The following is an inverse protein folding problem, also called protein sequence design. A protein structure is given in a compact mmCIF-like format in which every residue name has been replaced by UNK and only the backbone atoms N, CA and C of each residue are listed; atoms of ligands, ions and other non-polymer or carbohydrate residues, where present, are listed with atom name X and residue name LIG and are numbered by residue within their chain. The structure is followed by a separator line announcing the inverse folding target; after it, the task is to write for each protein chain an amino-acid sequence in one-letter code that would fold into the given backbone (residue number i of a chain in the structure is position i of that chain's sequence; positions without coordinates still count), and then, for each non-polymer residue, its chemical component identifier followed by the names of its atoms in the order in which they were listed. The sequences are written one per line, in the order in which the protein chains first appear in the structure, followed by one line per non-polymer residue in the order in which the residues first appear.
data_IF_189299273916
#
_entry.id   IF_189299273916
#
_cell.length_a   1.000
_cell.length_b   1.000
_cell.length_c   1.000
_cell.angle_alpha   90.00
_cell.angle_beta   90.00
_cell.angle_gamma   90.00
#
_symmetry.space_group_name_H-M   'P 1'
#
loop_
_entity.id
_entity.type
_entity.pdbx_description
1 polymer ?
#
# COMPACT_ATOMS: atom_id res chain seq x y z
N UNK A 1 -2.47 7.81 11.05
CA UNK A 1 -3.67 6.03 10.49
C UNK A 1 -3.50 6.57 9.38
N UNK A 2 -3.36 5.56 9.11
CA UNK A 2 -3.83 5.20 7.17
C UNK A 2 -5.07 4.57 7.19
N UNK A 3 -5.80 4.06 6.30
CA UNK A 3 -6.95 3.37 6.15
C UNK A 3 -6.88 3.23 4.70
N UNK A 4 -7.58 1.58 4.34
CA UNK A 4 -8.04 1.37 3.14
C UNK A 4 -8.84 0.61 3.29
N UNK A 5 -9.78 1.00 2.75
CA UNK A 5 -11.24 -0.47 2.20
C UNK A 5 -11.09 -0.98 0.79
N UNK A 6 -11.10 -2.34 0.46
CA UNK A 6 -11.21 -3.06 -0.33
C UNK A 6 -12.26 -4.05 -0.34
N UNK A 7 -12.38 -4.03 -1.46
CA UNK A 7 -13.72 -4.91 -2.28
C UNK A 7 -13.68 -6.19 -2.76
N UNK A 8 -13.50 -7.33 -2.41
CA UNK A 8 -12.70 -8.45 -3.08
C UNK A 8 -13.93 -9.81 -2.82
N UNK A 9 -13.25 -10.65 -2.63
CA UNK A 9 -14.46 -11.96 -2.49
C UNK A 9 -14.58 -11.37 -0.97
N UNK A 10 -14.01 -11.04 -0.62
CA UNK A 10 -14.59 -10.36 1.04
C UNK A 10 -14.22 -8.68 1.35
N UNK A 11 -15.15 -8.31 1.87
CA UNK A 11 -15.64 -6.66 2.26
C UNK A 11 -13.70 -6.35 3.33
N UNK A 12 -12.76 -5.93 2.76
CA UNK A 12 -11.17 -5.85 3.53
C UNK A 12 -11.54 -4.65 4.10
N UNK A 13 -11.09 -4.02 5.31
CA UNK A 13 -10.27 -3.16 5.72
C UNK A 13 -8.41 -2.76 6.47
N UNK A 14 -7.89 -2.54 5.43
CA UNK A 14 -6.27 -2.53 6.18
C UNK A 14 -6.47 -1.06 6.81
N UNK A 15 -5.65 -1.28 7.82
CA UNK A 15 -5.42 -0.42 8.67
C UNK A 15 -3.71 -0.45 9.71
N UNK A 16 -3.31 0.58 9.12
CA UNK A 16 -1.60 1.05 9.52
C UNK A 16 -1.99 2.24 10.79
N UNK A 17 -1.29 1.78 11.76
CA UNK A 17 -1.14 2.43 13.10
C UNK A 17 0.15 2.22 13.78
N UNK A 18 0.45 3.60 14.31
CA UNK A 18 2.02 3.75 15.30
C UNK A 18 1.44 2.45 16.34
N UNK A 19 1.05 2.58 17.04
CA UNK A 19 0.35 1.33 18.47
C UNK A 19 -1.00 0.85 17.60
N UNK A 20 -0.94 -0.84 17.81
CA UNK A 20 -1.76 -1.54 17.13
C UNK A 20 -2.28 -2.41 18.43
N UNK A 21 -3.08 -0.93 18.77
CA UNK A 21 -3.86 -1.19 20.24
C UNK A 21 -5.47 -1.07 19.87
N UNK A 22 -6.08 -2.49 20.06
CA UNK A 22 -7.16 -2.94 19.01
C UNK A 22 -8.52 -1.97 19.62
N UNK A 23 -8.26 -1.19 20.87
CA UNK A 23 -8.60 -0.17 21.32
C UNK A 23 -8.51 0.84 20.57
N UNK A 24 -7.80 0.99 20.43
CA UNK A 24 -7.20 2.92 19.72
C UNK A 24 -8.23 2.57 18.37
N UNK A 25 -8.34 1.62 17.62
CA UNK A 25 -8.59 1.68 16.24
C UNK A 25 -10.00 1.52 16.55
N UNK A 26 -10.69 0.86 17.43
CA UNK A 26 -12.58 0.80 17.07
C UNK A 26 -12.78 2.57 17.57
N UNK A 27 -12.48 3.33 17.80
CA UNK A 27 -12.32 5.07 18.20
C UNK A 27 -12.24 5.76 16.81
N UNK A 28 -11.49 5.24 15.88
CA UNK A 28 -11.08 5.68 14.53
C UNK A 28 -12.13 5.25 13.46
N UNK A 29 -12.59 3.88 13.48
CA UNK A 29 -13.44 3.39 12.69
C UNK A 29 -14.57 3.65 12.18
N UNK A 30 -15.36 3.50 11.17
CA UNK A 30 -16.63 3.68 10.69
C UNK A 30 -17.49 2.62 12.29
N UNK A 31 -18.72 2.83 12.69
CA UNK A 31 -19.45 1.87 13.14
C UNK A 31 -19.54 0.09 12.33
N UNK A 32 -19.76 -0.46 12.74
CA UNK A 32 -19.57 -1.78 11.61
C UNK A 32 -18.92 -2.80 12.82
N UNK A 33 -19.16 -3.82 12.26
CA UNK A 33 -19.03 -5.38 13.09
C UNK A 33 -17.23 -5.19 12.22
N UNK A 34 -16.02 -5.63 12.69
CA UNK A 34 -14.93 -5.92 12.28
C UNK A 34 -14.17 -7.19 12.64
N UNK A 35 -13.83 -7.58 12.47
CA UNK A 35 -13.31 -9.17 12.79
C UNK A 35 -11.73 -9.08 12.32
N UNK A 36 -10.69 -9.12 13.40
CA UNK A 36 -9.54 -8.94 12.82
C UNK A 36 -9.05 -10.22 12.03
N UNK A 37 -8.27 -10.13 11.30
CA UNK A 37 -8.45 -11.44 10.23
C UNK A 37 -6.58 -11.56 10.61
N UNK A 38 -5.85 -11.12 10.53
CA UNK A 38 -4.37 -10.81 10.63
C UNK A 38 -3.59 -10.03 10.14
N UNK A 39 -1.97 -10.05 10.89
CA UNK A 39 -1.56 -8.80 10.93
C UNK A 39 -1.29 -8.42 9.62
N UNK A 40 -0.40 -7.54 8.96
CA UNK A 40 0.35 -7.27 7.82
C UNK A 40 1.49 -8.25 7.39
N UNK A 41 1.83 -8.29 8.82
CA UNK A 41 3.56 -9.36 8.36
C UNK A 41 2.98 -10.67 8.50
N UNK A 42 2.14 -10.58 8.89
CA UNK A 42 1.53 -12.50 8.49
C UNK A 42 0.91 -12.91 7.09
N UNK A 43 0.57 -12.31 6.42
CA UNK A 43 0.12 -11.85 5.42
C UNK A 43 1.14 -12.81 4.43
N UNK A 44 0.65 -14.27 4.08
CA UNK A 44 0.94 -15.28 3.39
C UNK A 44 0.25 -15.62 2.38
N UNK A 45 0.73 -16.06 1.53
CA UNK A 45 -0.02 -16.46 0.09
C UNK A 45 -1.25 -17.37 -0.28
N UNK A 46 -1.14 -17.94 1.44
CA UNK A 46 -2.61 -19.16 1.77
C UNK A 46 -3.23 -17.81 2.52
N UNK A 47 -3.48 -17.23 3.37
CA UNK A 47 -4.48 -16.13 3.53
C UNK A 47 -4.63 -15.32 2.26
N UNK A 48 -3.90 -14.36 1.22
CA UNK A 48 -3.98 -13.46 0.51
C UNK A 48 -5.36 -14.47 -0.36
N UNK A 49 -4.94 -15.67 -0.90
CA UNK A 49 -5.89 -16.84 -1.19
C UNK A 49 -7.24 -16.64 -1.34
N UNK A 50 -7.56 -16.53 0.71
CA UNK A 50 -8.76 -16.49 0.83
C UNK A 50 -9.71 -15.46 0.95
N UNK A 51 -9.03 -14.06 -0.32
CA UNK A 51 -9.63 -12.73 -0.26
C UNK A 51 -9.71 -12.52 -1.79
N UNK A 52 -8.99 -13.38 -2.80
CA UNK A 52 -8.75 -12.67 -4.02
C UNK A 52 -10.05 -14.08 -5.30
N UNK A 53 -10.08 -12.64 -5.88
CA UNK A 53 -11.01 -13.75 -7.16
C UNK A 53 -9.75 -14.65 -7.80
N UNK A 54 -10.13 -16.00 -8.20
CA UNK A 54 -9.62 -16.77 -9.00
C UNK A 54 -10.40 -16.90 -10.10
N UNK A 55 -9.69 -17.10 -11.24
CA UNK A 55 -9.98 -17.37 -12.50
C UNK A 55 -10.50 -19.19 -12.90
N UNK A 56 -11.73 -19.33 -13.15
CA UNK A 56 -12.16 -20.95 -12.97
C UNK A 56 -11.29 -21.73 -13.83
N UNK A 57 -11.42 -21.24 -15.04
CA UNK A 57 -10.00 -21.82 -15.62
C UNK A 57 -8.70 -22.15 -15.54
N UNK A 58 -7.91 -21.20 -14.88
CA UNK A 58 -6.71 -21.24 -14.74
C UNK A 58 -6.35 -21.64 -13.35
N UNK A 59 -7.04 -21.51 -12.46
CA UNK A 59 -6.35 -21.27 -10.63
C UNK A 59 -5.52 -20.38 -10.81
N UNK A 60 -5.48 -18.65 -11.73
CA UNK A 60 -4.86 -17.60 -11.18
C UNK A 60 -5.61 -17.05 -10.93
N UNK A 61 -4.48 -15.49 -9.84
CA UNK A 61 -5.53 -14.93 -9.21
C UNK A 61 -6.24 -13.06 -10.34
N UNK A 62 -6.98 -12.63 -9.88
CA UNK A 62 -7.18 -11.51 -10.42
C UNK A 62 -6.08 -10.56 -10.72
N UNK A 63 -5.71 -9.65 -11.37
CA UNK A 63 -4.70 -8.87 -11.37
C UNK A 63 -5.84 -7.68 -11.67
N UNK A 64 -5.54 -6.83 -10.94
CA UNK A 64 -6.46 -5.18 -10.39
C UNK A 64 -5.60 -4.26 -10.91
N UNK A 65 -6.42 -3.63 -12.00
CA UNK A 65 -6.27 -2.28 -12.37
C UNK A 65 -7.41 -1.56 -12.54
N UNK A 66 -7.02 0.23 -12.52
CA UNK A 66 -7.78 1.41 -12.71
C UNK A 66 -8.54 1.33 -13.78
N UNK A 67 -9.58 1.31 -13.65
CA UNK A 67 -10.65 1.17 -15.27
C UNK A 67 -10.45 0.29 -16.00
N UNK A 68 -10.14 -1.25 -15.43
CA UNK A 68 -10.04 -2.26 -16.30
C UNK A 68 -11.02 -3.28 -14.99
N UNK A 69 -11.69 -4.20 -16.52
CA UNK A 69 -12.66 -4.94 -15.54
C UNK A 69 -11.91 -6.13 -14.47
N UNK A 70 -12.20 -6.67 -13.37
CA UNK A 70 -11.83 -8.01 -12.77
C UNK A 70 -11.63 -8.74 -13.80
N UNK A 71 -10.42 -9.32 -13.63
CA UNK A 71 -10.29 -11.00 -14.70
C UNK A 71 -9.21 -10.60 -15.82
N UNK A 72 -9.66 -9.84 -16.44
CA UNK A 72 -9.31 -8.99 -17.27
C UNK A 72 -7.69 -9.34 -17.57
N UNK A 73 -6.65 -9.32 -16.80
CA UNK A 73 -5.21 -10.08 -16.23
C UNK A 73 -5.44 -11.23 -15.16
N UNK A 74 -4.33 -11.77 -15.13
CA UNK A 74 -4.11 -12.43 -13.77
C UNK A 74 -2.61 -12.65 -13.43
N UNK A 75 -2.68 -13.08 -12.10
CA UNK A 75 -1.12 -13.64 -11.39
C UNK A 75 -0.84 -14.89 -11.23
N UNK A 76 -0.41 -15.40 -11.26
CA UNK A 76 0.21 -16.74 -10.13
C UNK A 76 0.31 -16.91 -8.95
N UNK A 77 1.09 -15.57 -8.41
CA UNK A 77 0.67 -15.25 -6.91
C UNK A 77 -0.28 -14.41 -6.33
N UNK A 78 -1.27 -15.23 -5.41
CA UNK A 78 -1.76 -14.29 -4.67
C UNK A 78 -1.83 -13.54 -3.60
N UNK A 79 -0.29 -13.26 -3.28
CA UNK A 79 0.34 -11.84 -2.85
C UNK A 79 0.53 -11.16 -3.82
N UNK A 80 0.96 -10.93 -4.73
CA UNK A 80 0.90 -9.85 -5.86
C UNK A 80 -0.18 -9.77 -6.77
N UNK A 81 -1.14 -10.86 -6.32
CA UNK A 81 -2.84 -9.75 -6.67
C UNK A 81 -3.11 -9.15 -5.46
N UNK A 82 -3.33 -9.43 -3.92
CA UNK A 82 -4.01 -8.72 -3.35
C UNK A 82 -2.78 -7.32 -2.82
N UNK A 83 -1.52 -7.29 -3.39
CA UNK A 83 -0.82 -5.71 -3.94
C UNK A 83 -1.07 -5.40 -4.79
N UNK A 84 -1.72 -6.22 -6.21
CA UNK A 84 -2.24 -4.92 -7.03
C UNK A 84 -3.70 -4.78 -6.89
N UNK A 85 -4.68 -4.96 -5.83
CA UNK A 85 -5.75 -4.68 -5.18
C UNK A 85 -5.50 -3.27 -4.50
N UNK A 86 -4.47 -3.30 -3.68
CA UNK A 86 -4.01 -2.04 -3.07
C UNK A 86 -3.53 -0.93 -4.04
N UNK A 87 -2.53 -1.35 -5.05
CA UNK A 87 -1.65 -0.41 -5.92
C UNK A 87 -3.14 0.16 -7.01
N UNK A 88 -4.39 -0.46 -7.18
CA UNK A 88 -5.30 0.02 -7.80
C UNK A 88 -6.28 1.18 -7.38
N UNK A 89 -5.86 1.29 -5.99
CA UNK A 89 -6.61 2.49 -5.47
C UNK A 89 -5.46 3.70 -5.06
N UNK A 90 -4.18 3.33 -5.47
CA UNK A 90 -3.41 4.79 -5.57
C UNK A 90 -2.64 4.08 -4.01
N UNK A 91 -2.50 2.92 -3.83
CA UNK A 91 -1.67 3.08 -2.38
C UNK A 91 -0.69 1.77 -2.82
N UNK A 92 0.26 1.64 -1.45
CA UNK A 92 1.40 0.66 -1.89
C UNK A 92 1.39 -1.00 -0.74
N UNK A 93 2.08 -1.36 -0.56
CA UNK A 93 2.66 -2.63 0.53
C UNK A 93 4.16 -3.20 0.61
N UNK A 94 4.56 -2.56 2.18
CA UNK A 94 5.70 -2.73 2.11
C UNK A 94 6.87 -2.09 1.95
N UNK A 95 7.30 -1.77 0.47
CA UNK A 95 7.99 -0.64 -0.30
C UNK A 95 7.56 0.23 -1.05
N UNK A 96 8.24 1.55 -1.02
CA UNK A 96 7.44 2.97 -1.34
C UNK A 96 8.19 3.15 -3.26
N UNK A 97 7.38 2.83 -4.05
CA UNK A 97 8.18 3.00 -5.20
C UNK A 97 8.72 3.48 -5.84
N UNK A 98 9.15 4.73 -5.08
CA UNK A 98 9.97 6.14 -5.01
C UNK A 98 10.88 6.31 -4.01
N UNK A 99 11.86 5.83 -4.15
CA UNK A 99 13.56 5.71 -3.77
C UNK A 99 13.05 7.20 -2.88
N UNK A 100 14.13 7.15 -1.94
CA UNK A 100 14.41 8.28 -0.98
C UNK A 100 15.61 9.42 -2.03
N UNK A 101 14.90 10.69 -2.77
CA UNK A 101 16.19 11.31 -3.58
C UNK A 101 17.67 11.52 -2.50
N UNK A 102 18.74 11.21 -3.57
CA UNK A 102 20.12 11.93 -2.51
C UNK A 102 20.03 13.69 -2.49
N UNK A 103 20.34 14.01 -1.47
CA UNK A 103 20.26 15.30 -0.63
C UNK A 103 21.38 16.16 -1.47
N UNK A 104 21.54 16.97 -2.67
CA UNK A 104 22.84 17.78 -3.44
C UNK A 104 23.81 18.11 -2.06
N UNK A 105 25.00 17.82 -2.73
CA UNK A 105 26.04 18.32 -1.71
C UNK A 105 26.19 19.17 -1.05
N UNK A 106 26.08 20.02 0.03
CA UNK A 106 26.32 21.05 0.49
C UNK A 106 27.37 22.08 -0.15
N UNK A 107 26.98 22.69 -1.00
CA UNK A 107 27.94 23.87 -1.79
C UNK A 107 27.84 24.70 -0.68
N UNK A 108 29.33 24.90 -0.54
CA UNK A 108 29.89 26.87 -0.10
C UNK A 108 29.41 27.42 -1.42
N UNK A 109 28.50 28.39 -0.63
CA UNK A 109 27.99 30.03 -1.74
C UNK A 109 29.03 30.36 -2.58
N UNK A 110 30.28 30.17 -2.52
CA UNK A 110 31.15 30.70 -3.60
C UNK A 110 31.86 29.28 -4.50
N UNK A 111 31.10 28.10 -4.46
CA UNK A 111 31.74 27.79 -5.57
C UNK A 111 30.34 27.42 -6.53
N UNK A 112 30.87 27.86 -7.80
CA UNK A 112 30.30 27.44 -9.23
C UNK A 112 29.61 26.00 -9.55
N UNK A 113 29.22 25.48 -8.66
CA UNK A 113 29.33 23.82 -8.82
C UNK A 113 27.95 23.45 -9.07
N UNK A 114 26.75 23.91 -8.83
CA UNK A 114 25.50 23.41 -9.07
C UNK A 114 24.59 24.80 -9.26
N UNK A 115 23.30 24.90 -10.17
CA UNK A 115 22.45 26.04 -9.97
C UNK A 115 21.25 25.69 -9.18
N UNK A 116 20.34 26.22 -9.28
CA UNK A 116 19.19 26.64 -8.80
C UNK A 116 18.42 25.86 -8.63
N UNK A 117 18.52 25.46 -10.08
CA UNK A 117 17.73 24.54 -10.52
C UNK A 117 17.56 22.65 -9.80
N UNK A 118 18.86 22.44 -9.74
CA UNK A 118 19.52 20.95 -8.91
C UNK A 118 18.60 21.06 -7.54
N UNK A 119 18.24 22.05 -6.82
CA UNK A 119 17.46 22.11 -5.67
C UNK A 119 16.00 22.41 -5.71
N UNK A 120 15.43 22.73 -7.11
CA UNK A 120 14.50 22.62 -7.42
C UNK A 120 13.49 21.03 -7.69
N UNK A 121 15.27 20.60 -8.39
CA UNK A 121 14.39 19.21 -8.76
C UNK A 121 14.60 18.26 -7.41
N UNK A 122 15.69 18.81 -7.02
CA UNK A 122 15.24 17.81 -5.29
C UNK A 122 14.27 18.03 -4.49
N UNK A 123 13.84 19.04 -4.25
CA UNK A 123 12.36 19.35 -3.74
C UNK A 123 11.46 18.85 -4.31
N UNK A 124 11.35 18.82 -5.38
CA UNK A 124 10.63 17.74 -6.15
C UNK A 124 10.68 16.49 -5.85
N UNK A 125 11.52 15.78 -5.81
CA UNK A 125 11.87 14.20 -5.81
C UNK A 125 10.84 14.22 -4.31
N UNK A 126 11.69 15.23 -3.48
CA UNK A 126 11.30 14.76 -2.22
C UNK A 126 9.74 14.96 -1.57
N UNK A 127 9.05 15.63 -2.49
CA UNK A 127 7.89 15.36 -2.37
C UNK A 127 7.08 14.50 -2.99
N UNK A 128 7.00 14.46 -4.03
CA UNK A 128 6.66 12.70 -4.90
C UNK A 128 7.24 11.84 -4.07
N UNK A 129 8.45 11.81 -3.42
CA UNK A 129 9.06 10.58 -1.92
C UNK A 129 8.04 10.80 -1.02
N UNK A 130 7.59 11.52 -0.32
CA UNK A 130 6.83 11.73 1.17
C UNK A 130 5.70 11.46 0.11
N UNK A 131 5.17 11.79 -0.77
CA UNK A 131 3.81 11.62 -1.09
C UNK A 131 3.88 9.94 -0.92
N UNK A 132 4.50 9.26 -2.18
CA UNK A 132 4.23 7.86 -2.13
C UNK A 132 4.65 7.06 -0.80
N UNK A 133 5.64 7.22 0.66
CA UNK A 133 5.96 7.09 1.52
C UNK A 133 4.60 7.42 2.46
N UNK A 134 3.82 8.56 1.83
CA UNK A 134 2.29 8.26 2.81
C UNK A 134 1.09 7.41 2.30
N UNK A 135 1.43 6.88 1.51
CA UNK A 135 0.38 5.97 0.68
C UNK A 135 0.88 4.44 0.79
N UNK A 136 2.55 4.40 0.93
CA UNK A 136 2.83 2.92 1.52
C UNK A 136 2.73 2.48 2.99
N UNK A 137 1.75 1.36 2.88
CA UNK A 137 1.69 0.48 4.02
C UNK A 137 2.79 -0.27 4.55
N UNK A 138 2.78 -0.43 5.51
CA UNK A 138 4.11 -0.90 6.73
C UNK A 138 3.60 -2.26 7.15
N UNK A 139 3.80 -3.47 6.63
CA UNK A 139 3.48 -4.67 6.53
C UNK A 139 3.36 -4.89 8.27
N UNK A 140 4.68 -4.39 9.25
CA UNK A 140 4.65 -4.78 10.52
C UNK A 140 3.79 -3.71 11.50
N UNK A 141 3.15 -2.74 10.67
CA UNK A 141 2.65 -1.83 11.90
C UNK A 141 0.88 -1.76 11.10
N UNK A 142 0.35 -2.71 10.44
CA UNK A 142 -0.60 -3.13 9.40
C UNK A 142 -1.33 -4.14 10.28
N UNK A 143 -3.01 -3.92 10.12
CA UNK A 143 -3.75 -5.09 10.52
C UNK A 143 -4.94 -5.37 9.60
N UNK A 144 -5.10 -6.33 9.30
CA UNK A 144 -6.43 -6.52 8.42
C UNK A 144 -7.61 -7.03 8.82
N UNK A 145 -8.87 -6.66 8.72
CA UNK A 145 -9.80 -7.09 9.18
C UNK A 145 -10.85 -6.70 8.66
N UNK A 146 -11.95 -8.11 8.37
CA UNK A 146 -12.80 -8.51 7.47
C UNK A 146 -14.19 -7.74 8.26
N UNK A 147 -14.99 -6.88 7.05
CA UNK A 147 -16.14 -6.35 7.46
C UNK A 147 -17.02 -7.18 7.13
N UNK A 148 -18.13 -7.06 7.93
CA UNK A 148 -19.26 -8.42 8.16
C UNK A 148 -19.84 -6.97 7.23
#
# INVERSE_FOLDING_TARGET
MKQLELELKKRLLIVEAEEANEFIMSKGMKSGTYIVFCKGSELSHEIAKGFLHESIHTGLFAHYVIGIPVNTYCYKSALESFISAIESKGYYWGRSPIAEPNAPPFINPNSNGYSENDYVDYRYDLHQFYEAKSRTFNPEKTLIFEIL
#
